data_IF_452778752074
#
_entry.id   IF_452778752074
#
_cell.length_a   1.000
_cell.length_b   1.000
_cell.length_c   1.000
_cell.angle_alpha   90.00
_cell.angle_beta   90.00
_cell.angle_gamma   90.00
#
_symmetry.space_group_name_H-M   'P 1'
#
loop_
_entity.id
_entity.type
_entity.pdbx_description
1 polymer ?
#
# COMPACT_ATOMS: atom_id res chain seq x y z
N UNK A 1 -29.23 -22.54 -19.62
CA UNK A 1 -28.34 -21.03 -19.81
C UNK A 1 -27.53 -20.21 -19.08
N UNK A 2 -28.76 -19.44 -18.48
CA UNK A 2 -28.01 -18.25 -17.20
C UNK A 2 -27.09 -19.24 -16.37
N UNK A 3 -27.80 -19.44 -15.47
CA UNK A 3 -26.83 -20.59 -14.59
C UNK A 3 -25.92 -21.47 -14.76
N UNK A 4 -26.08 -21.61 -15.94
CA UNK A 4 -24.28 -21.96 -16.52
C UNK A 4 -23.17 -21.27 -16.60
N UNK A 5 -24.09 -20.01 -17.40
CA UNK A 5 -23.06 -19.13 -17.24
C UNK A 5 -22.25 -18.16 -16.05
N UNK A 6 -23.35 -18.69 -15.36
CA UNK A 6 -22.96 -17.99 -13.62
C UNK A 6 -22.45 -18.62 -13.10
N UNK A 7 -22.54 -19.80 -13.64
CA UNK A 7 -20.95 -21.36 -12.65
C UNK A 7 -19.75 -20.63 -13.21
N UNK A 8 -19.99 -20.51 -14.60
CA UNK A 8 -18.18 -20.68 -15.35
C UNK A 8 -17.68 -18.99 -14.87
N UNK A 9 -18.71 -18.28 -14.90
CA UNK A 9 -17.93 -16.80 -13.96
C UNK A 9 -17.78 -16.84 -12.86
N UNK A 10 -18.31 -17.93 -11.62
CA UNK A 10 -17.55 -17.92 -10.28
C UNK A 10 -16.06 -18.45 -10.13
N UNK A 11 -16.10 -19.35 -11.25
CA UNK A 11 -14.37 -20.05 -11.19
C UNK A 11 -13.44 -19.30 -10.90
N UNK A 12 -13.57 -18.50 -12.13
CA UNK A 12 -12.11 -16.75 -11.78
C UNK A 12 -12.82 -16.14 -10.80
N UNK A 13 -14.00 -15.72 -10.57
CA UNK A 13 -14.41 -15.22 -9.05
C UNK A 13 -13.68 -15.60 -7.64
N UNK A 14 -13.45 -16.52 -7.49
CA UNK A 14 -12.98 -17.08 -6.84
C UNK A 14 -11.59 -16.99 -6.27
N UNK A 15 -10.75 -16.71 -7.51
CA UNK A 15 -9.47 -16.64 -7.77
C UNK A 15 -8.87 -14.96 -7.97
N UNK A 16 -9.87 -14.00 -8.10
CA UNK A 16 -9.83 -12.36 -8.24
C UNK A 16 -10.58 -11.86 -7.10
N UNK A 17 -9.00 -11.42 -6.12
CA UNK A 17 -9.67 -10.46 -4.82
C UNK A 17 -10.39 -9.38 -5.09
N UNK A 18 -10.59 -8.45 -6.39
CA UNK A 18 -11.27 -7.43 -6.49
C UNK A 18 -12.79 -7.54 -6.76
N UNK A 19 -13.75 -6.71 -5.96
CA UNK A 19 -14.84 -6.64 -5.96
C UNK A 19 -15.68 -6.04 -8.01
N UNK A 20 -14.80 -5.43 -8.17
CA UNK A 20 -14.94 -4.88 -9.55
C UNK A 20 -15.36 -5.67 -10.53
N UNK A 21 -14.05 -6.63 -10.25
CA UNK A 21 -13.89 -7.40 -11.10
C UNK A 21 -15.34 -8.53 -11.81
N UNK A 22 -15.63 -9.18 -10.96
CA UNK A 22 -16.61 -9.43 -10.35
C UNK A 22 -17.71 -8.62 -11.13
N UNK A 23 -18.52 -7.31 -10.83
CA UNK A 23 -19.40 -6.12 -11.34
C UNK A 23 -19.02 -6.22 -13.13
N UNK A 24 -17.95 -6.25 -13.71
CA UNK A 24 -17.17 -6.54 -14.94
C UNK A 24 -17.93 -7.12 -15.81
N UNK A 25 -17.67 -8.88 -15.09
CA UNK A 25 -18.56 -9.89 -15.86
C UNK A 25 -19.65 -9.98 -16.08
N UNK A 26 -20.80 -9.42 -15.08
CA UNK A 26 -22.03 -9.76 -15.21
C UNK A 26 -22.57 -8.66 -16.56
N UNK A 27 -21.27 -7.50 -16.69
CA UNK A 27 -21.80 -6.51 -17.68
C UNK A 27 -21.54 -7.11 -18.93
N UNK A 28 -20.72 -7.87 -18.80
CA UNK A 28 -19.92 -8.71 -20.08
C UNK A 28 -21.00 -9.64 -20.38
N UNK A 29 -21.75 -10.25 -19.82
CA UNK A 29 -22.69 -11.63 -19.58
C UNK A 29 -23.85 -10.53 -20.57
N UNK A 30 -24.21 -9.14 -19.79
CA UNK A 30 -25.39 -8.64 -20.22
C UNK A 30 -25.45 -8.29 -21.61
N UNK A 31 -24.11 -7.98 -21.87
CA UNK A 31 -23.94 -7.50 -23.02
C UNK A 31 -24.20 -8.29 -24.04
N UNK A 32 -23.38 -9.74 -24.07
CA UNK A 32 -23.74 -10.71 -24.73
C UNK A 32 -24.94 -11.20 -25.39
N UNK A 33 -26.40 -11.29 -24.34
CA UNK A 33 -27.65 -11.66 -24.10
C UNK A 33 -28.09 -10.80 -24.95
N UNK A 34 -27.70 -9.32 -24.58
CA UNK A 34 -28.24 -8.19 -25.19
C UNK A 34 -27.89 -8.01 -26.77
N UNK A 35 -26.89 -8.65 -27.08
CA UNK A 35 -26.50 -8.95 -28.73
C UNK A 35 -27.10 -9.74 -29.42
N UNK A 36 -26.96 -11.02 -28.70
CA UNK A 36 -27.96 -12.34 -29.36
C UNK A 36 -29.30 -11.95 -29.48
N UNK A 37 -29.64 -11.30 -28.82
CA UNK A 37 -31.43 -10.79 -28.76
C UNK A 37 -31.70 -9.99 -30.00
N UNK A 38 -30.61 -8.62 -30.18
CA UNK A 38 -30.82 -7.81 -31.09
C UNK A 38 -30.67 -8.70 -32.75
N UNK A 39 -29.34 -9.57 -32.55
CA UNK A 39 -29.12 -9.91 -33.90
C UNK A 39 -30.17 -11.00 -34.43
N UNK A 40 -30.56 -11.91 -32.99
CA UNK A 40 -31.89 -12.58 -33.85
C UNK A 40 -33.12 -11.71 -33.95
N UNK A 41 -33.45 -10.54 -33.77
CA UNK A 41 -34.66 -9.68 -33.93
C UNK A 41 -33.81 -9.44 -35.67
N UNK A 42 -32.72 -9.05 -35.83
CA UNK A 42 -32.63 -8.59 -37.41
C UNK A 42 -32.94 -9.75 -38.69
N UNK A 43 -32.07 -10.77 -38.06
CA UNK A 43 -32.35 -12.29 -38.53
C UNK A 43 -33.94 -12.27 -38.88
N UNK A 44 -34.99 -11.89 -37.98
CA UNK A 44 -36.39 -12.02 -38.55
C UNK A 44 -36.68 -11.23 -39.53
N UNK A 45 -36.48 -9.61 -39.98
CA UNK A 45 -36.26 -8.72 -40.61
C UNK A 45 -37.34 -9.10 -41.87
N UNK A 46 -37.38 -8.79 -42.94
CA UNK A 46 -38.01 -8.89 -44.78
C UNK A 46 -36.37 -9.30 -45.41
N UNK A 47 -36.66 -10.47 -46.40
CA UNK A 47 -35.29 -10.69 -46.77
C UNK A 47 -34.93 -9.36 -47.85
N UNK A 48 -36.00 -8.67 -48.35
CA UNK A 48 -35.54 -7.41 -49.00
C UNK A 48 -34.54 -6.36 -48.27
N UNK A 49 -33.67 -6.55 -46.82
CA UNK A 49 -33.04 -5.61 -46.16
C UNK A 49 -31.59 -6.74 -46.28
N UNK A 50 -31.54 -7.26 -47.15
CA UNK A 50 -30.35 -8.41 -46.59
C UNK A 50 -28.89 -7.72 -46.65
N UNK A 51 -28.68 -6.41 -46.99
CA UNK A 51 -27.63 -5.76 -46.78
C UNK A 51 -27.71 -4.86 -45.32
N UNK A 52 -28.44 -4.43 -45.16
CA UNK A 52 -28.95 -3.98 -43.81
C UNK A 52 -28.86 -4.58 -42.50
N UNK A 53 -29.16 -5.75 -42.56
CA UNK A 53 -28.95 -6.93 -41.55
C UNK A 53 -27.84 -7.53 -41.63
N UNK A 54 -26.67 -7.36 -42.48
CA UNK A 54 -25.41 -7.65 -42.33
C UNK A 54 -24.59 -6.31 -41.60
N UNK A 55 -25.14 -5.00 -42.48
CA UNK A 55 -24.58 -4.40 -41.78
C UNK A 55 -24.70 -3.77 -40.30
N UNK A 56 -25.93 -3.86 -39.87
CA UNK A 56 -26.27 -3.97 -38.41
C UNK A 56 -25.50 -5.35 -37.54
N UNK A 57 -25.13 -6.16 -37.89
CA UNK A 57 -24.65 -7.20 -37.40
C UNK A 57 -23.36 -6.72 -37.12
N UNK A 58 -22.70 -6.31 -38.05
CA UNK A 58 -21.15 -6.15 -37.71
C UNK A 58 -21.24 -4.55 -37.21
N UNK A 59 -22.06 -3.96 -37.22
CA UNK A 59 -22.03 -3.17 -36.09
C UNK A 59 -22.05 -3.33 -34.78
N UNK A 60 -23.15 -3.94 -34.32
CA UNK A 60 -23.15 -4.66 -33.18
C UNK A 60 -21.95 -5.31 -32.67
N UNK A 61 -21.20 -6.44 -33.47
CA UNK A 61 -19.92 -6.70 -33.22
C UNK A 61 -18.79 -6.10 -33.29
N UNK A 62 -19.04 -4.98 -34.15
CA UNK A 62 -17.48 -3.63 -33.64
C UNK A 62 -18.37 -3.07 -32.28
N UNK A 63 -19.41 -2.57 -31.99
CA UNK A 63 -19.14 -2.05 -31.11
C UNK A 63 -18.94 -3.06 -29.39
N UNK A 64 -19.17 -4.17 -29.79
CA UNK A 64 -18.62 -5.12 -28.20
C UNK A 64 -17.87 -5.32 -28.65
N UNK A 65 -16.49 -5.17 -29.98
CA UNK A 65 -14.97 -5.35 -29.94
C UNK A 65 -14.66 -3.90 -29.03
N UNK A 66 -15.03 -3.11 -29.29
CA UNK A 66 -14.53 -1.71 -29.00
C UNK A 66 -15.02 -1.93 -27.71
N UNK A 67 -15.72 -1.72 -27.41
CA UNK A 67 -16.42 -2.10 -25.56
C UNK A 67 -15.51 -3.36 -24.82
N UNK A 68 -15.17 -4.03 -25.63
CA UNK A 68 -14.01 -5.02 -25.07
C UNK A 68 -12.78 -4.39 -24.90
N UNK A 69 -11.98 -3.66 -25.57
CA UNK A 69 -10.69 -2.96 -26.47
C UNK A 69 -10.16 -2.22 -24.94
N UNK A 70 -10.98 -1.00 -24.70
CA UNK A 70 -10.88 -0.20 -23.98
C UNK A 70 -10.85 -0.38 -22.73
N UNK A 71 -11.24 -1.50 -21.52
CA UNK A 71 -11.16 -2.13 -20.54
C UNK A 71 -9.45 -2.92 -20.44
N UNK A 72 -9.17 -3.18 -21.89
CA UNK A 72 -8.34 -4.25 -21.51
C UNK A 72 -7.24 -3.10 -21.87
N UNK A 73 -7.48 -2.10 -22.64
CA UNK A 73 -6.11 -1.18 -22.64
C UNK A 73 -6.27 -0.36 -21.43
N UNK A 74 -7.14 0.19 -20.60
CA UNK A 74 -7.50 0.21 -19.45
C UNK A 74 -6.18 -0.45 -18.07
N UNK A 75 -7.25 -1.82 -18.17
CA UNK A 75 -6.07 -2.71 -17.50
C UNK A 75 -4.49 -2.51 -17.84
N UNK A 76 -4.38 -2.89 -18.63
CA UNK A 76 -2.50 -2.41 -19.72
C UNK A 76 -1.94 -1.19 -18.91
N UNK A 77 -3.12 -0.15 -18.63
CA UNK A 77 -2.65 0.91 -18.44
C UNK A 77 -2.15 1.00 -16.81
N UNK A 78 -3.33 0.61 -16.16
CA UNK A 78 -3.20 0.37 -14.67
C UNK A 78 -2.47 -0.55 -14.31
N UNK A 79 -1.69 -1.59 -15.23
CA UNK A 79 -0.38 -2.23 -14.80
C UNK A 79 0.93 -1.45 -14.73
N UNK A 80 0.63 -0.73 -15.72
CA UNK A 80 1.89 0.21 -15.99
C UNK A 80 2.05 1.37 -14.51
N UNK A 81 0.53 1.65 -14.20
CA UNK A 81 0.69 2.56 -13.20
C UNK A 81 0.80 1.60 -12.16
N UNK A 82 0.54 0.54 -11.51
CA UNK A 82 1.42 -0.28 -10.74
C UNK A 82 2.59 -0.75 -10.72
N UNK A 83 3.26 -0.44 -11.94
CA UNK A 83 4.52 -0.39 -12.51
C UNK A 83 5.44 0.74 -11.14
N UNK A 84 4.97 1.63 -11.23
CA UNK A 84 5.32 2.46 -9.94
C UNK A 84 4.98 2.37 -8.34
N UNK A 85 4.37 1.12 -8.21
CA UNK A 85 3.61 1.22 -6.96
C UNK A 85 4.46 -0.51 -6.64
N UNK A 86 5.14 -0.98 -7.28
CA UNK A 86 5.85 -2.56 -7.59
C UNK A 86 7.24 -1.62 -7.05
N UNK A 87 7.23 -1.08 -5.94
CA UNK A 87 8.44 -1.67 -5.01
C UNK A 87 9.52 -1.01 -5.55
N UNK A 88 9.21 0.77 -5.36
CA UNK A 88 10.44 1.55 -5.58
C UNK A 88 11.70 0.95 -5.64
N UNK A 89 12.93 0.87 -6.18
CA UNK A 89 14.13 -0.66 -6.30
C UNK A 89 14.78 -0.34 -4.92
N UNK A 90 15.26 0.81 -4.40
CA UNK A 90 15.65 1.27 -3.24
C UNK A 90 15.08 0.74 -1.53
N UNK A 91 13.02 0.81 -2.14
CA UNK A 91 12.62 0.11 -0.85
C UNK A 91 12.61 -1.89 -1.43
N UNK A 92 12.76 -2.18 -2.22
CA UNK A 92 13.21 -3.97 -2.85
C UNK A 92 14.17 -4.38 -1.82
N UNK A 93 15.64 -3.19 -2.47
CA UNK A 93 16.69 -3.56 -1.67
C UNK A 93 17.21 -3.47 -0.53
N UNK A 94 16.33 -2.40 0.51
CA UNK A 94 15.75 -2.85 1.24
C UNK A 94 15.34 -3.99 2.35
N UNK A 95 14.18 -4.72 1.71
CA UNK A 95 13.61 -5.71 1.79
C UNK A 95 14.65 -6.97 2.00
N UNK A 96 14.96 -7.00 0.54
CA UNK A 96 16.21 -8.24 0.74
C UNK A 96 17.63 -7.87 1.41
N UNK A 97 17.74 -7.26 1.56
CA UNK A 97 19.11 -7.02 2.60
C UNK A 97 18.47 -7.32 4.14
N UNK A 98 17.53 -6.94 4.27
CA UNK A 98 16.76 -7.64 5.80
C UNK A 98 16.39 -9.00 5.46
N UNK A 99 15.87 -9.22 4.87
CA UNK A 99 15.88 -11.30 4.64
C UNK A 99 17.19 -11.58 4.87
N UNK A 100 18.90 -10.54 4.00
CA UNK A 100 19.93 -11.75 4.22
C UNK A 100 20.37 -11.35 5.30
N UNK A 101 20.09 -10.39 6.17
CA UNK A 101 21.00 -9.65 7.26
C UNK A 101 20.68 -9.52 8.41
N UNK A 102 19.31 -10.26 9.03
CA UNK A 102 19.10 -10.39 10.16
C UNK A 102 18.58 -11.92 10.36
N UNK A 103 18.48 -12.09 11.56
CA UNK A 103 17.74 -13.34 11.91
C UNK A 103 15.88 -13.26 11.72
N UNK A 104 15.48 -14.71 11.36
CA UNK A 104 14.41 -15.16 11.21
C UNK A 104 13.18 -14.10 11.64
N UNK A 105 13.49 -14.59 13.29
CA UNK A 105 12.58 -13.85 14.20
C UNK A 105 12.89 -12.49 14.73
N UNK A 106 13.53 -11.82 13.95
CA UNK A 106 14.10 -10.15 14.60
C UNK A 106 12.77 -9.54 14.23
N UNK A 107 12.27 -8.59 14.76
CA UNK A 107 11.02 -7.63 14.96
C UNK A 107 11.20 -6.07 14.24
N UNK A 108 10.41 -5.59 13.82
CA UNK A 108 10.76 -4.61 12.64
C UNK A 108 9.49 -3.66 13.27
N UNK A 109 9.87 -2.64 13.89
CA UNK A 109 8.77 -1.37 13.97
C UNK A 109 9.10 -0.28 12.97
N UNK A 110 7.79 -0.01 12.37
CA UNK A 110 7.54 0.85 11.25
C UNK A 110 6.04 0.98 10.73
N UNK A 111 5.84 2.23 10.42
CA UNK A 111 4.06 2.41 10.61
C UNK A 111 3.68 1.29 9.43
N UNK A 112 2.17 1.25 9.69
CA UNK A 112 1.50 0.19 9.16
C UNK A 112 1.32 -0.14 8.22
N UNK A 113 1.90 0.81 6.94
CA UNK A 113 1.56 0.72 5.56
C UNK A 113 2.46 -0.11 4.72
N UNK A 114 3.90 -0.43 5.40
CA UNK A 114 5.15 -0.96 5.12
C UNK A 114 5.03 -2.94 6.15
N UNK A 115 3.77 -2.83 6.91
CA UNK A 115 4.22 -4.37 7.50
C UNK A 115 3.79 -5.31 6.58
N UNK A 116 2.63 -5.43 6.23
CA UNK A 116 2.37 -6.29 4.62
C UNK A 116 3.77 -6.30 3.74
N UNK A 117 4.31 -5.30 3.05
CA UNK A 117 5.38 -5.38 2.59
C UNK A 117 7.01 -6.26 2.80
N UNK A 118 6.67 -5.75 4.49
CA UNK A 118 8.25 -6.36 5.06
C UNK A 118 7.87 -7.85 5.42
N UNK A 119 6.59 -8.28 5.50
CA UNK A 119 6.67 -9.88 5.92
C UNK A 119 6.31 -10.05 4.43
N UNK A 120 6.32 -9.91 3.34
CA UNK A 120 5.87 -10.39 2.15
C UNK A 120 7.30 -10.54 1.44
N UNK A 121 8.06 -9.45 1.00
CA UNK A 121 9.54 -9.24 1.31
C UNK A 121 10.30 -10.11 1.73
N UNK A 122 10.75 -9.65 3.19
CA UNK A 122 11.86 -9.20 3.75
C UNK A 122 11.54 -10.27 4.46
N UNK A 123 10.41 -11.53 4.26
CA UNK A 123 9.87 -12.34 5.57
C UNK A 123 10.66 -12.34 6.77
N UNK A 124 10.49 -11.11 7.37
CA UNK A 124 10.44 -10.60 8.83
C UNK A 124 9.07 -10.05 9.59
N UNK A 125 8.55 -10.29 10.70
CA UNK A 125 7.60 -10.11 11.48
C UNK A 125 7.37 -8.70 11.73
N UNK A 126 6.63 -7.62 11.01
CA UNK A 126 6.15 -6.71 11.57
C UNK A 126 5.48 -6.44 13.13
N UNK A 127 5.90 -5.36 13.57
CA UNK A 127 4.82 -5.14 14.65
C UNK A 127 3.38 -4.52 14.52
N UNK A 128 3.28 -3.87 13.42
CA UNK A 128 1.80 -3.67 12.83
C UNK A 128 1.89 -3.75 11.27
N UNK A 129 0.85 -4.13 11.00
CA UNK A 129 1.02 -4.29 9.07
C UNK A 129 -0.52 -3.54 8.84
N UNK A 130 -1.37 -3.07 10.04
CA UNK A 130 -2.67 -2.87 9.80
C UNK A 130 -2.83 -1.42 11.04
N UNK A 131 -3.89 -0.11 10.80
CA UNK A 131 -3.82 0.32 11.79
C UNK A 131 -5.30 0.43 12.50
N UNK A 132 -5.41 0.67 13.36
CA UNK A 132 -6.48 0.99 14.21
C UNK A 132 -6.26 1.64 15.26
N UNK A 133 -6.52 3.48 15.20
CA UNK A 133 -6.46 4.18 16.19
C UNK A 133 -6.22 4.13 17.47
N UNK A 134 -7.39 3.35 18.40
CA UNK A 134 -7.61 2.99 19.48
C UNK A 134 -7.06 1.95 19.84
N UNK A 135 -6.25 0.91 19.09
CA UNK A 135 -5.28 -0.32 19.38
C UNK A 135 -3.76 0.39 20.21
N UNK A 136 -3.84 -0.15 21.15
CA UNK A 136 -2.34 0.13 22.41
C UNK A 136 -1.06 -0.10 21.33
N UNK A 137 -1.27 -0.99 20.37
CA UNK A 137 -0.23 -1.31 19.73
C UNK A 137 0.63 0.19 18.56
N UNK A 138 -0.67 0.51 17.92
CA UNK A 138 -0.57 1.81 17.12
C UNK A 138 0.28 2.33 17.69
N UNK A 139 0.02 3.14 18.99
CA UNK A 139 0.24 4.01 19.64
C UNK A 139 1.95 3.98 20.32
N UNK A 140 2.05 2.22 20.58
CA UNK A 140 3.48 1.87 20.84
C UNK A 140 4.42 2.22 19.88
N UNK A 141 4.24 2.24 18.50
CA UNK A 141 4.80 2.01 17.27
C UNK A 141 4.94 3.80 17.05
N UNK A 142 3.59 4.33 17.47
CA UNK A 142 4.11 5.88 17.20
C UNK A 142 5.17 6.43 18.08
N UNK A 143 4.85 5.50 19.49
CA UNK A 143 5.80 6.48 20.34
C UNK A 143 7.22 6.30 20.15
N UNK A 144 7.63 5.28 19.44
CA UNK A 144 8.56 4.85 19.24
C UNK A 144 9.40 5.59 17.79
N UNK A 145 8.10 5.81 16.64
CA UNK A 145 9.20 6.91 15.92
C UNK A 145 9.19 7.86 16.15
N UNK A 146 8.03 8.99 16.57
CA UNK A 146 7.66 10.42 17.19
C UNK A 146 8.35 10.52 19.22
N UNK A 147 9.01 9.84 19.20
CA UNK A 147 9.65 10.01 20.57
C UNK A 147 10.64 11.05 20.98
N UNK A 148 10.43 12.00 21.34
CA UNK A 148 11.29 13.36 21.58
C UNK A 148 11.93 12.91 22.79
N UNK A 149 11.70 11.95 23.28
CA UNK A 149 12.41 11.53 24.45
C UNK A 149 12.98 9.90 24.16
N UNK A 150 14.21 9.52 23.45
CA UNK A 150 14.49 8.34 22.36
C UNK A 150 14.53 7.45 23.35
N UNK A 151 15.33 7.71 25.03
CA UNK A 151 15.17 6.52 25.98
C UNK A 151 13.58 5.59 26.24
N UNK A 152 12.62 6.59 26.39
CA UNK A 152 11.16 6.26 26.46
C UNK A 152 11.26 5.39 24.98
N UNK A 153 11.57 5.78 23.87
CA UNK A 153 11.32 5.22 22.69
C UNK A 153 11.63 3.89 22.81
N UNK A 154 13.15 3.33 23.57
CA UNK A 154 13.79 2.38 23.40
C UNK A 154 13.26 1.41 24.49
N UNK A 155 12.76 1.92 25.73
CA UNK A 155 11.70 1.11 26.92
C UNK A 155 10.46 0.48 25.89
N UNK A 156 9.86 1.45 25.24
CA UNK A 156 8.80 0.75 24.25
C UNK A 156 9.00 -0.88 23.78
N UNK A 157 10.36 -0.38 22.95
CA UNK A 157 11.31 -1.27 21.99
C UNK A 157 11.37 -2.69 22.51
N UNK A 158 11.77 -2.39 24.07
CA UNK A 158 12.26 -3.33 24.80
C UNK A 158 10.89 -4.08 25.08
N UNK A 159 9.57 -3.76 25.30
CA UNK A 159 8.69 -4.24 25.73
C UNK A 159 7.78 -5.06 24.24
N UNK A 160 8.00 -4.09 23.15
CA UNK A 160 7.46 -4.82 22.34
C UNK A 160 8.43 -6.77 21.81
N UNK A 161 9.70 -6.46 22.09
CA UNK A 161 10.95 -7.52 21.98
C UNK A 161 10.40 -8.48 23.15
N UNK A 162 9.95 -8.13 24.12
CA UNK A 162 9.42 -9.30 24.89
C UNK A 162 8.00 -10.06 24.35
N UNK A 163 7.31 -8.88 24.12
CA UNK A 163 6.06 -9.41 23.86
C UNK A 163 5.67 -10.66 22.81
N UNK A 164 6.78 -10.25 21.90
CA UNK A 164 6.87 -10.86 20.78
C UNK A 164 8.11 -11.84 20.72
N UNK A 165 9.12 -12.02 21.52
CA UNK A 165 9.81 -13.07 21.73
C UNK A 165 11.07 -13.44 20.99
N UNK A 166 11.61 -11.76 20.08
CA UNK A 166 12.24 -11.75 19.62
C UNK A 166 13.89 -11.23 19.80
N UNK A 167 14.70 -12.09 18.96
CA UNK A 167 15.75 -12.09 19.18
C UNK A 167 16.41 -10.40 19.15
N UNK A 168 16.02 -9.68 18.25
CA UNK A 168 16.68 -8.46 17.85
C UNK A 168 15.48 -7.33 17.47
N UNK A 169 15.60 -6.05 17.82
CA UNK A 169 14.52 -4.84 16.95
C UNK A 169 15.28 -3.98 15.85
N UNK A 170 14.41 -3.84 15.08
CA UNK A 170 14.89 -2.55 13.74
C UNK A 170 13.83 -1.85 14.24
N UNK A 171 13.75 -0.29 13.99
CA UNK A 171 13.25 0.78 13.81
C UNK A 171 13.54 0.90 11.94
N UNK A 172 12.53 0.70 11.46
CA UNK A 172 12.27 0.97 10.12
C UNK A 172 11.75 2.15 9.75
N UNK A 173 12.34 3.49 8.69
CA UNK A 173 11.62 4.59 8.42
C UNK A 173 12.05 4.78 7.00
N UNK A 174 10.28 5.16 6.20
CA UNK A 174 10.70 6.09 5.00
C UNK A 174 10.78 7.06 4.73
N UNK A 175 11.19 7.84 4.10
CA UNK A 175 10.66 9.32 3.10
C UNK A 175 9.63 9.65 3.73
N UNK A 176 8.87 9.20 3.05
CA UNK A 176 7.17 9.72 3.07
C UNK A 176 6.85 9.57 4.73
N UNK A 177 6.83 8.83 5.48
CA UNK A 177 6.52 8.77 6.80
C UNK A 177 6.92 10.43 7.44
N UNK A 178 7.50 11.08 6.57
CA UNK A 178 7.25 12.84 6.99
C UNK A 178 6.25 13.34 6.65
N UNK A 179 5.16 12.97 6.62
CA UNK A 179 3.95 13.40 6.18
C UNK A 179 2.64 13.21 6.70
N UNK A 180 3.07 11.67 7.14
CA UNK A 180 2.33 10.93 8.46
C UNK A 180 2.69 11.16 9.84
N UNK A 181 4.04 11.58 9.87
CA UNK A 181 4.13 11.71 11.32
C UNK A 181 3.28 12.62 12.35
N UNK A 182 2.46 13.33 11.80
CA UNK A 182 1.21 14.48 12.45
C UNK A 182 -0.02 13.74 13.39
N UNK A 183 0.01 12.16 12.13
CA UNK A 183 -1.30 11.31 12.89
C UNK A 183 -0.47 10.30 13.80
N UNK A 184 0.69 10.21 13.55
CA UNK A 184 1.91 9.42 14.58
C UNK A 184 1.90 9.85 15.59
N UNK A 185 1.81 11.22 16.16
CA UNK A 185 2.01 12.31 17.06
C UNK A 185 1.08 12.51 17.59
N UNK A 186 -0.61 12.25 16.77
CA UNK A 186 -1.49 12.31 17.56
C UNK A 186 -2.17 11.03 17.89
N UNK A 187 -1.41 9.79 17.69
CA UNK A 187 -2.06 8.85 18.04
C UNK A 187 -1.41 8.55 19.56
N UNK A 188 -0.34 9.61 19.76
CA UNK A 188 0.61 9.48 21.01
C UNK A 188 0.11 10.93 22.02
N UNK A 189 -0.87 11.05 21.54
CA UNK A 189 -1.54 12.64 22.33
C UNK A 189 -1.39 13.64 22.07
N UNK A 190 -0.55 14.01 20.84
CA UNK A 190 -0.29 15.56 20.32
C UNK A 190 -1.32 15.79 19.80
N UNK A 191 -1.38 17.02 19.78
CA UNK A 191 -2.20 17.89 18.77
C UNK A 191 -2.20 18.00 17.32
N UNK A 192 -3.12 17.78 16.71
CA UNK A 192 -3.39 17.99 15.19
C UNK A 192 -3.47 19.35 14.74
N UNK A 193 -3.76 20.19 15.32
CA UNK A 193 -3.92 22.06 15.15
C UNK A 193 -2.38 22.50 14.94
N UNK A 194 -2.59 23.49 13.86
CA UNK A 194 -1.46 24.01 13.16
C UNK A 194 -0.85 24.51 15.10
N UNK A 195 0.45 24.84 14.89
CA UNK A 195 0.96 25.26 16.05
C UNK A 195 2.26 24.74 16.67
N UNK A 196 3.11 25.33 18.03
CA UNK A 196 4.21 24.55 18.54
C UNK A 196 3.59 22.86 19.23
N UNK A 197 2.67 22.98 19.49
CA UNK A 197 2.24 21.18 20.37
C UNK A 197 2.07 20.19 18.93
N UNK A 198 2.11 21.01 17.75
CA UNK A 198 2.14 19.55 16.88
C UNK A 198 3.49 19.04 16.25
N UNK A 199 3.22 17.56 15.89
CA UNK A 199 4.65 17.12 15.46
C UNK A 199 4.11 17.14 13.52
N UNK A 200 4.80 18.03 13.13
CA UNK A 200 4.82 18.71 11.80
C UNK A 200 5.94 18.50 11.32
N UNK A 201 6.41 17.67 9.74
CA UNK A 201 7.23 17.74 9.23
C UNK A 201 7.02 18.19 7.40
N UNK A 202 8.36 19.02 7.01
CA UNK A 202 7.60 18.99 5.23
C UNK A 202 9.23 18.65 4.75
N UNK A 203 9.06 19.22 3.62
CA UNK A 203 10.15 19.27 2.65
C UNK A 203 10.68 20.82 1.73
N UNK A 204 11.62 21.34 1.69
CA UNK A 204 11.71 22.63 0.78
C UNK A 204 12.01 22.21 -0.62
N UNK A 205 12.61 23.18 -0.95
CA UNK A 205 12.74 23.09 -2.26
C UNK A 205 14.00 22.25 -2.40
N UNK A 206 14.42 22.05 -1.86
CA UNK A 206 16.02 21.52 -2.35
C UNK A 206 15.64 19.74 -2.23
N UNK A 207 14.14 19.38 -1.56
CA UNK A 207 13.77 18.36 -1.32
C UNK A 207 14.45 17.56 0.18
N UNK A 208 14.92 18.68 1.30
CA UNK A 208 15.58 18.46 2.32
C UNK A 208 14.37 18.22 3.23
N UNK A 209 14.01 17.45 4.25
CA UNK A 209 13.17 17.19 5.29
C UNK A 209 13.37 18.44 6.03
N UNK A 210 12.03 19.50 6.81
CA UNK A 210 12.59 20.39 7.51
C UNK A 210 11.18 20.09 8.43
N UNK A 211 11.44 20.40 9.82
CA UNK A 211 10.56 20.49 11.21
C UNK A 211 10.32 21.75 11.36
N UNK A 212 8.63 22.03 11.27
CA UNK A 212 8.19 22.96 10.73
C UNK A 212 8.29 23.73 12.82
N UNK A 213 8.26 23.16 13.89
CA UNK A 213 8.65 23.71 14.98
C UNK A 213 9.53 22.85 15.67
N UNK A 214 9.92 23.58 16.89
CA UNK A 214 11.24 22.61 17.62
C UNK A 214 10.63 21.29 18.41
N UNK A 215 9.65 21.51 18.89
CA UNK A 215 9.19 20.29 18.93
C UNK A 215 9.56 18.92 18.13
N UNK A 216 9.27 19.35 17.04
CA UNK A 216 8.96 18.00 15.68
C UNK A 216 10.66 17.81 15.34
N UNK A 217 11.91 18.86 15.83
CA UNK A 217 13.21 18.69 15.48
C UNK A 217 13.68 17.92 16.61
N UNK A 218 12.89 17.56 17.68
CA UNK A 218 13.72 16.90 18.43
C UNK A 218 12.79 15.47 18.59
N UNK A 219 12.15 15.26 17.41
CA UNK A 219 11.64 13.77 17.36
C UNK A 219 12.14 12.63 17.15
N UNK A 220 12.82 11.41 17.19
CA UNK A 220 13.26 10.22 17.03
C UNK A 220 13.51 10.28 15.49
N UNK A 221 12.44 10.05 14.32
CA UNK A 221 11.89 10.30 13.13
C UNK A 221 12.85 11.53 12.72
N UNK A 222 12.81 12.93 13.18
CA UNK A 222 13.75 13.78 12.24
C UNK A 222 14.99 13.65 12.66
N UNK A 223 15.11 13.60 14.10
CA UNK A 223 17.16 13.25 14.15
C UNK A 223 17.80 12.26 13.47
N UNK A 224 16.87 10.93 13.05
CA UNK A 224 17.40 9.92 12.50
C UNK A 224 17.48 9.60 11.12
N UNK A 225 16.28 10.66 10.61
CA UNK A 225 16.28 11.35 9.14
C UNK A 225 17.04 11.96 8.64
N UNK A 226 17.55 12.91 9.70
CA UNK A 226 18.58 14.16 9.59
C UNK A 226 20.31 13.87 9.86
N UNK A 227 20.29 12.26 9.71
CA UNK A 227 21.59 11.79 10.38
C UNK A 227 22.09 12.33 11.61
N UNK A 228 21.60 12.74 12.60
CA UNK A 228 21.61 12.79 13.69
C UNK A 228 22.44 11.27 14.42
N UNK A 229 22.86 11.16 15.05
CA UNK A 229 23.35 10.26 16.38
C UNK A 229 22.09 9.89 17.58
N UNK A 230 21.55 8.78 17.50
CA UNK A 230 21.09 9.24 19.37
C UNK A 230 20.96 7.66 19.50
N UNK A 231 21.66 7.74 21.03
CA UNK A 231 22.32 6.68 21.87
C UNK A 231 21.26 5.65 21.59
N UNK A 232 21.83 4.19 21.69
CA UNK A 232 21.18 2.57 21.46
C UNK A 232 19.99 3.34 19.99
N UNK A 233 20.24 3.75 19.02
CA UNK A 233 19.97 3.49 17.57
C UNK A 233 21.55 3.64 16.63
N UNK A 234 21.80 1.92 16.64
CA UNK A 234 22.64 2.22 15.42
C UNK A 234 22.23 2.12 14.10
N UNK A 235 22.64 2.72 12.78
CA UNK A 235 22.53 2.12 11.52
C UNK A 235 22.61 1.52 10.98
N UNK A 236 21.86 0.66 10.46
CA UNK A 236 21.65 -1.26 9.95
C UNK A 236 21.89 -0.86 8.35
N UNK A 237 21.04 0.07 8.12
CA UNK A 237 20.78 0.19 6.32
C UNK A 237 20.24 1.62 5.69
N UNK A 238 21.54 2.40 5.35
CA UNK A 238 20.51 3.53 4.74
C UNK A 238 20.52 4.28 3.64
N UNK A 239 19.69 4.23 2.56
CA UNK A 239 19.53 4.94 1.43
C UNK A 239 18.62 6.30 1.38
N UNK A 240 18.28 6.93 0.32
CA UNK A 240 17.44 8.06 0.29
C UNK A 240 16.13 7.85 0.65
N UNK A 241 15.32 6.40 0.11
CA UNK A 241 13.93 6.46 0.43
C UNK A 241 13.93 5.28 2.03
N UNK A 242 14.93 4.66 2.55
CA UNK A 242 14.50 3.80 3.46
C UNK A 242 16.02 3.80 4.61
N UNK A 243 15.97 4.19 5.98
CA UNK A 243 16.63 4.54 7.08
C UNK A 243 16.28 3.43 8.03
N UNK A 244 17.09 2.39 8.30
CA UNK A 244 16.86 1.19 9.06
C UNK A 244 18.11 1.62 10.50
N UNK A 245 17.50 0.92 11.35
CA UNK A 245 18.31 1.80 12.98
C UNK A 245 18.54 -0.19 13.54
N UNK A 246 19.53 -0.61 14.15
CA UNK A 246 18.95 -1.62 15.16
C UNK A 246 19.32 -0.94 16.51
N UNK A 247 18.05 -1.37 17.12
CA UNK A 247 17.50 -0.84 18.81
C UNK A 247 18.58 -1.31 19.87
N UNK A 248 19.05 -1.03 20.74
CA UNK A 248 20.19 -1.07 21.75
C UNK A 248 19.27 -2.10 22.68
N UNK A 249 18.35 -2.89 22.79
CA UNK A 249 17.01 -3.06 23.82
C UNK A 249 16.96 -4.48 24.16
#
# INVERSE_FOLDING_TARGET
YLFAALFVTMIPAVRAWHFMDMFSMFVYISLGIGAAFIIERIQGLEPQKAVWKKLAAVAVIVIIAIAFVNPVIGTVNEVRYSGGYIVQPEREAAFLYIKNNTDADSLFINWWDYGNSLAYFAKRRPVIDQMYFPDAVVKAVSAVIVATDPDKGLQIARTLKERHNSSEVYLMLFRYDAFLVPIMGYATGYDLSPGDESIRMTVDDTGRLVGMNDLTNQTTYYRLWTNQSIEGYTPFYLSKEVKIYRLNV
#
